data_IF_068044460297
#
_entry.id   IF_068044460297
#
_cell.length_a   1.000
_cell.length_b   1.000
_cell.length_c   1.000
_cell.angle_alpha   90.00
_cell.angle_beta   90.00
_cell.angle_gamma   90.00
#
_symmetry.space_group_name_H-M   'P 1'
#
loop_
_entity.id
_entity.type
_entity.pdbx_description
1 polymer ?
#
# COMPACT_ATOMS: atom_id res chain seq x y z
N UNK A 1 19.69 11.62 -32.16
CA UNK A 1 20.82 10.26 -31.80
C UNK A 1 20.64 10.39 -30.43
N UNK A 2 21.33 11.45 -29.40
CA UNK A 2 21.95 11.50 -28.05
C UNK A 2 21.06 11.45 -27.17
N UNK A 3 19.66 11.59 -27.23
CA UNK A 3 18.28 11.11 -26.69
C UNK A 3 17.70 10.14 -26.75
N UNK A 4 18.47 8.88 -27.73
CA UNK A 4 17.77 8.07 -28.27
C UNK A 4 18.83 6.61 -27.50
N UNK A 5 19.77 7.29 -27.39
CA UNK A 5 21.17 6.77 -26.54
C UNK A 5 20.86 6.47 -25.03
N UNK A 6 20.72 7.98 -24.80
CA UNK A 6 20.47 8.38 -22.82
C UNK A 6 19.23 7.15 -22.97
N UNK A 7 17.79 7.55 -23.37
CA UNK A 7 17.51 6.57 -22.97
C UNK A 7 16.88 5.05 -23.39
N UNK A 8 18.28 4.50 -23.89
CA UNK A 8 18.67 3.46 -24.23
C UNK A 8 18.89 2.62 -22.60
N UNK A 9 19.79 3.53 -22.55
CA UNK A 9 21.28 3.38 -21.39
C UNK A 9 20.05 3.61 -19.87
N UNK A 10 19.13 4.38 -19.79
CA UNK A 10 17.99 4.24 -18.92
C UNK A 10 17.14 3.60 -18.55
N UNK A 11 16.71 3.07 -19.58
CA UNK A 11 16.07 1.87 -20.27
C UNK A 11 16.85 0.66 -19.62
N UNK A 12 17.98 0.26 -19.87
CA UNK A 12 18.96 -0.61 -19.20
C UNK A 12 19.26 -0.66 -17.94
N UNK A 13 19.35 0.35 -17.13
CA UNK A 13 19.53 0.79 -15.73
C UNK A 13 17.83 0.74 -15.18
N UNK A 14 17.11 0.42 -15.40
CA UNK A 14 15.88 0.14 -14.67
C UNK A 14 15.60 -1.34 -14.84
N UNK A 15 15.95 -1.78 -15.80
CA UNK A 15 15.72 -3.38 -16.64
C UNK A 15 16.63 -4.24 -15.20
N UNK A 16 17.94 -4.13 -15.23
CA UNK A 16 18.99 -4.97 -14.01
C UNK A 16 17.92 -5.86 -12.84
N UNK A 17 17.03 -4.77 -12.16
CA UNK A 17 17.00 -4.55 -11.32
C UNK A 17 15.53 -5.74 -11.29
N UNK A 18 14.72 -5.71 -12.15
CA UNK A 18 13.55 -6.32 -12.81
C UNK A 18 14.38 -7.73 -13.24
N UNK A 19 14.93 -8.09 -13.75
CA UNK A 19 15.67 -8.89 -14.73
C UNK A 19 16.27 -10.04 -12.81
N UNK A 20 17.23 -8.91 -11.77
CA UNK A 20 17.63 -9.63 -10.82
C UNK A 20 16.08 -10.34 -9.74
N UNK A 21 15.16 -9.56 -10.09
CA UNK A 21 13.76 -9.87 -8.76
C UNK A 21 12.95 -11.09 -9.67
N UNK A 22 12.97 -10.79 -11.17
CA UNK A 22 12.51 -12.35 -11.86
C UNK A 22 13.37 -13.59 -11.68
N UNK A 23 14.23 -13.62 -11.39
CA UNK A 23 15.51 -14.57 -11.39
C UNK A 23 14.93 -14.93 -9.92
N UNK A 24 15.02 -14.38 -9.17
CA UNK A 24 15.05 -14.39 -7.74
C UNK A 24 13.47 -15.07 -7.59
N UNK A 25 12.47 -14.69 -8.31
CA UNK A 25 10.92 -15.71 -8.37
C UNK A 25 10.91 -17.00 -8.60
N UNK A 26 11.66 -17.02 -9.85
CA UNK A 26 12.11 -18.33 -10.19
C UNK A 26 12.76 -18.97 -9.30
N UNK A 27 13.84 -18.74 -8.77
CA UNK A 27 14.52 -19.89 -7.87
C UNK A 27 13.31 -20.07 -6.79
N UNK A 28 12.42 -19.21 -6.25
CA UNK A 28 11.37 -19.40 -5.49
C UNK A 28 10.77 -20.60 -5.79
N UNK A 29 10.35 -20.26 -7.01
CA UNK A 29 9.33 -21.36 -7.89
C UNK A 29 9.82 -23.01 -8.02
N UNK A 30 10.91 -22.68 -8.51
CA UNK A 30 12.12 -23.75 -8.19
C UNK A 30 12.25 -24.72 -7.02
N UNK A 31 12.17 -23.86 -5.97
CA UNK A 31 12.29 -24.48 -4.22
C UNK A 31 11.09 -25.02 -4.11
N UNK A 32 9.82 -24.50 -4.30
CA UNK A 32 8.18 -24.90 -4.00
C UNK A 32 8.10 -26.44 -5.15
N UNK A 33 8.06 -25.93 -6.40
CA UNK A 33 8.15 -27.56 -6.93
C UNK A 33 8.48 -28.68 -6.57
N UNK A 34 9.94 -28.37 -5.79
CA UNK A 34 10.30 -29.72 -5.16
C UNK A 34 10.51 -29.95 -3.86
N UNK A 35 9.69 -29.12 -3.19
CA UNK A 35 9.21 -29.08 -1.46
C UNK A 35 7.63 -29.59 -1.38
N UNK A 36 8.07 -30.82 -1.09
CA UNK A 36 6.69 -31.89 -0.71
C UNK A 36 5.93 -30.89 0.08
N UNK A 37 4.84 -29.88 -0.32
CA UNK A 37 4.11 -29.45 0.63
C UNK A 37 2.59 -30.26 0.70
N UNK A 38 2.22 -30.48 2.20
CA UNK A 38 1.25 -30.96 2.87
C UNK A 38 0.02 -30.87 1.88
N UNK A 39 -0.75 -32.30 1.19
CA UNK A 39 -2.05 -31.75 1.00
C UNK A 39 -3.00 -31.80 1.64
N UNK A 40 -3.26 -30.51 1.92
CA UNK A 40 -4.44 -30.26 2.74
C UNK A 40 -5.76 -30.21 2.62
N UNK A 41 -5.69 -30.46 0.88
CA UNK A 41 -6.70 -30.71 0.43
C UNK A 41 -7.57 -31.83 0.61
N UNK A 42 -8.48 -31.56 1.88
CA UNK A 42 -10.05 -32.58 1.43
C UNK A 42 -10.53 -31.84 0.40
N UNK A 43 -10.65 -32.16 -1.02
CA UNK A 43 -10.87 -31.94 -1.76
C UNK A 43 -12.87 -32.10 -1.75
N UNK A 44 -13.48 -30.86 -0.47
CA UNK A 44 -14.82 -30.87 -1.08
C UNK A 44 -15.40 -29.78 -1.89
N UNK A 45 -15.26 -30.53 -2.81
CA UNK A 45 -15.51 -29.72 -4.38
C UNK A 45 -16.44 -28.58 -3.82
N UNK A 46 -16.43 -27.61 -3.34
CA UNK A 46 -17.02 -26.67 -2.52
C UNK A 46 -17.83 -25.74 -4.17
N UNK A 47 -18.93 -25.58 -4.88
CA UNK A 47 -19.37 -25.17 -5.83
C UNK A 47 -18.71 -24.00 -5.74
N UNK A 48 -18.65 -23.39 -6.66
CA UNK A 48 -17.88 -21.65 -6.82
C UNK A 48 -18.90 -20.84 -6.54
N UNK A 49 -19.99 -21.28 -7.43
CA UNK A 49 -21.56 -19.97 -7.22
C UNK A 49 -21.70 -19.87 -5.65
N UNK A 50 -21.80 -21.30 -5.00
CA UNK A 50 -22.41 -21.19 -3.59
C UNK A 50 -21.13 -20.15 -2.94
N UNK A 51 -20.20 -20.64 -2.95
CA UNK A 51 -18.74 -19.82 -1.93
C UNK A 51 -19.04 -18.88 -1.93
N UNK A 52 -19.20 -18.00 -3.26
CA UNK A 52 -19.34 -16.76 -4.06
C UNK A 52 -20.37 -15.89 -3.09
N UNK A 53 -21.50 -16.66 -2.87
CA UNK A 53 -22.60 -16.32 -2.66
C UNK A 53 -22.64 -16.49 -1.11
N UNK A 54 -22.11 -17.26 -0.56
CA UNK A 54 -21.66 -16.98 1.29
C UNK A 54 -20.94 -16.00 1.20
N UNK A 55 -19.49 -15.98 0.87
CA UNK A 55 -18.68 -14.62 0.30
C UNK A 55 -19.63 -13.10 0.17
N UNK A 56 -20.20 -12.53 -0.23
CA UNK A 56 -21.18 -11.17 -0.71
C UNK A 56 -22.41 -11.66 0.39
N UNK A 57 -22.54 -12.20 1.01
CA UNK A 57 -23.70 -12.63 2.27
C UNK A 57 -22.81 -11.97 3.38
N UNK A 58 -21.68 -12.62 3.78
CA UNK A 58 -20.65 -12.31 4.90
C UNK A 58 -20.55 -10.88 4.69
N UNK A 59 -20.88 -9.82 5.73
CA UNK A 59 -20.66 -8.52 5.79
C UNK A 59 -19.20 -8.25 6.24
N UNK A 60 -18.57 -8.88 7.11
CA UNK A 60 -17.39 -8.83 7.58
C UNK A 60 -16.20 -8.56 6.56
N UNK A 61 -16.46 -10.23 5.50
CA UNK A 61 -15.76 -10.67 4.71
C UNK A 61 -15.69 -8.85 3.72
N UNK A 62 -17.30 -8.73 3.11
CA UNK A 62 -17.21 -7.12 2.02
C UNK A 62 -16.83 -5.95 2.51
N UNK A 63 -16.65 -5.53 4.11
CA UNK A 63 -16.21 -4.81 4.45
C UNK A 63 -14.52 -4.87 5.00
N UNK A 64 -14.06 -5.97 4.87
CA UNK A 64 -12.35 -6.29 4.70
C UNK A 64 -12.12 -6.08 2.98
N UNK A 65 -13.21 -6.58 1.97
CA UNK A 65 -12.74 -6.17 0.98
C UNK A 65 -12.67 -4.92 0.45
N UNK A 66 -13.76 -4.34 0.69
CA UNK A 66 -13.73 -2.68 0.51
C UNK A 66 -12.65 -1.91 1.44
N UNK A 67 -12.30 -2.31 2.69
CA UNK A 67 -11.59 -1.51 3.28
C UNK A 67 -9.85 -1.85 3.08
N UNK A 68 -9.84 -2.92 2.48
CA UNK A 68 -8.26 -3.55 1.52
C UNK A 68 -8.37 -2.94 0.85
N UNK A 69 -9.17 -2.25 -0.73
CA UNK A 69 -9.25 -1.61 -1.75
C UNK A 69 -8.92 -0.22 -1.25
N UNK A 70 -9.40 0.95 -0.28
CA UNK A 70 -9.02 1.98 0.10
C UNK A 70 -7.98 2.27 0.83
N UNK A 71 -7.50 1.11 1.93
CA UNK A 71 -6.08 1.38 2.42
C UNK A 71 -4.98 0.62 0.98
N UNK A 72 -5.12 -0.07 0.83
CA UNK A 72 -3.43 -0.12 -0.08
C UNK A 72 -4.09 0.98 -1.57
N UNK A 73 -5.37 1.87 -1.86
CA UNK A 73 -4.86 2.96 -2.62
C UNK A 73 -4.14 4.15 -2.03
N UNK A 74 -4.96 4.32 -0.52
CA UNK A 74 -4.65 5.45 0.17
C UNK A 74 -2.74 4.93 0.91
N UNK A 75 -2.28 4.15 0.47
CA UNK A 75 -0.95 3.74 0.99
C UNK A 75 0.24 3.90 -0.50
N UNK A 76 -0.25 3.73 -1.40
CA UNK A 76 0.13 4.30 -2.76
C UNK A 76 -0.23 5.52 -3.39
N UNK A 77 -1.18 6.01 -2.85
CA UNK A 77 -1.51 7.65 -2.93
C UNK A 77 -0.32 8.53 -2.19
N UNK A 78 -0.12 8.33 -0.44
CA UNK A 78 0.84 8.60 0.09
C UNK A 78 2.15 8.48 0.05
N UNK A 79 2.82 7.28 -0.75
CA UNK A 79 4.45 7.25 -1.82
C UNK A 79 3.86 8.56 -2.59
N UNK A 80 3.12 8.19 -3.70
CA UNK A 80 3.86 9.14 -4.81
C UNK A 80 3.25 10.52 -4.69
N UNK A 81 2.23 10.66 -3.51
CA UNK A 81 2.45 12.45 -2.94
C UNK A 81 3.68 13.06 -2.54
N UNK A 82 4.68 12.23 -1.80
CA UNK A 82 5.95 12.22 -1.20
C UNK A 82 6.65 13.35 -2.40
N UNK A 83 6.78 12.43 -3.39
CA UNK A 83 7.78 13.34 -4.68
C UNK A 83 6.90 14.77 -4.84
N UNK A 84 5.38 14.88 -5.16
CA UNK A 84 4.60 16.13 -5.51
C UNK A 84 4.83 17.22 -4.23
N UNK A 85 5.12 16.80 -3.05
CA UNK A 85 4.94 17.29 -1.65
C UNK A 85 6.35 18.47 -1.98
N UNK A 86 7.45 17.01 -1.68
CA UNK A 86 8.88 17.70 -1.80
C UNK A 86 9.25 18.93 -2.98
N UNK A 87 8.41 18.56 -3.87
CA UNK A 87 8.95 19.61 -5.44
C UNK A 87 8.09 20.67 -4.91
N UNK A 88 6.92 20.63 -4.21
CA UNK A 88 6.06 22.00 -3.88
C UNK A 88 7.14 22.59 -2.96
N UNK A 89 7.66 22.05 -2.02
CA UNK A 89 8.22 22.62 -1.09
C UNK A 89 9.64 23.39 -1.46
N UNK A 90 10.07 22.59 -2.62
CA UNK A 90 10.96 23.39 -3.23
C UNK A 90 10.94 24.34 -3.81
N UNK A 91 9.90 24.37 -5.11
CA UNK A 91 9.41 25.81 -5.77
C UNK A 91 8.90 26.86 -4.65
N UNK A 92 8.21 26.38 -3.62
CA UNK A 92 7.73 27.60 -2.70
C UNK A 92 9.16 27.87 -1.90
N UNK A 93 10.35 27.37 -0.89
CA UNK A 93 11.05 27.69 0.13
C UNK A 93 12.81 27.81 -0.83
N UNK A 94 12.47 27.27 -2.27
CA UNK A 94 13.81 27.56 -2.60
C UNK A 94 15.20 26.77 -2.04
N UNK A 95 14.50 25.74 -1.17
CA UNK A 95 15.23 24.67 -0.95
C UNK A 95 15.60 23.47 -1.98
N UNK A 96 16.34 22.69 -2.01
CA UNK A 96 16.89 21.73 -3.17
C UNK A 96 16.90 20.15 -2.30
N UNK A 97 15.82 20.33 -2.01
CA UNK A 97 15.29 18.76 -1.43
C UNK A 97 15.27 17.57 -2.40
N UNK A 98 15.91 16.47 -2.26
CA UNK A 98 16.03 15.45 -3.19
C UNK A 98 14.37 14.61 -2.84
N UNK A 99 13.71 14.68 -3.29
CA UNK A 99 11.98 13.69 -2.97
C UNK A 99 12.62 12.17 -2.57
N UNK A 100 13.64 11.51 -3.39
CA UNK A 100 13.57 9.92 -3.74
C UNK A 100 14.62 9.39 -1.97
N UNK A 101 15.05 10.46 -1.00
CA UNK A 101 15.91 10.16 -0.18
C UNK A 101 14.42 10.46 0.77
N UNK A 102 13.12 11.42 0.84
CA UNK A 102 12.10 11.27 1.47
C UNK A 102 11.12 9.98 1.40
N UNK A 103 10.84 9.32 0.08
CA UNK A 103 10.53 8.42 -0.24
C UNK A 103 11.42 6.99 0.58
N UNK A 104 12.82 7.14 0.24
CA UNK A 104 13.26 6.09 1.10
C UNK A 104 13.28 5.58 2.48
N UNK A 105 12.94 7.11 3.09
CA UNK A 105 12.99 7.19 4.62
C UNK A 105 11.56 7.01 5.35
N UNK A 106 10.37 7.03 4.19
CA UNK A 106 9.34 6.26 4.40
C UNK A 106 8.84 5.20 4.23
N UNK A 107 9.87 4.03 3.31
CA UNK A 107 9.89 2.73 3.15
C UNK A 107 10.74 2.18 4.44
N UNK A 108 11.53 2.77 4.88
CA UNK A 108 12.28 2.43 6.02
C UNK A 108 11.74 2.39 7.09
N UNK A 109 10.62 3.46 7.14
CA UNK A 109 9.94 3.76 8.19
C UNK A 109 8.75 2.56 8.42
N UNK A 110 8.02 2.05 7.09
CA UNK A 110 7.41 1.15 7.05
C UNK A 110 7.75 -0.07 7.45
N UNK A 111 9.05 -0.57 7.36
CA UNK A 111 9.37 -1.51 7.53
C UNK A 111 9.61 -1.59 8.91
N UNK A 112 10.09 -1.11 9.39
CA UNK A 112 10.45 -0.40 11.27
C UNK A 112 9.13 -0.89 11.74
N UNK A 113 7.89 -0.06 11.44
CA UNK A 113 6.86 -0.07 11.70
C UNK A 113 6.08 -1.25 11.62
N UNK A 114 6.35 -2.36 10.39
CA UNK A 114 5.95 -3.21 10.83
C UNK A 114 6.64 -4.63 11.89
N UNK A 115 7.94 -4.37 11.74
CA UNK A 115 8.45 -5.11 12.67
C UNK A 115 7.65 -4.93 14.18
N UNK A 116 7.63 -3.78 14.71
CA UNK A 116 7.06 -2.87 15.96
C UNK A 116 5.78 -3.05 15.62
N UNK A 117 4.97 -3.22 14.93
CA UNK A 117 3.07 -3.78 14.96
C UNK A 117 3.36 -5.35 15.21
N UNK A 118 4.09 -6.24 14.15
CA UNK A 118 3.83 -7.39 14.21
C UNK A 118 4.73 -7.91 16.37
N UNK A 119 4.91 -6.96 16.88
CA UNK A 119 5.72 -7.68 17.55
C UNK A 119 4.29 -7.38 18.74
N UNK A 120 4.08 -5.94 18.71
CA UNK A 120 3.06 -5.57 19.14
C UNK A 120 1.63 -6.48 19.42
N UNK A 121 1.28 -7.02 18.06
CA UNK A 121 -0.38 -8.12 18.01
C UNK A 121 -0.19 -9.08 18.42
N UNK A 122 0.99 -9.36 19.60
CA UNK A 122 1.50 -10.88 20.05
C UNK A 122 0.46 -10.37 21.51
N UNK A 123 0.38 -8.83 21.62
CA UNK A 123 -0.41 -8.44 23.26
C UNK A 123 -1.22 -7.82 23.01
N UNK A 124 -1.65 -7.27 21.59
CA UNK A 124 -2.82 -6.55 21.95
C UNK A 124 -3.37 -7.27 20.57
N UNK A 125 -4.98 -7.09 20.77
CA UNK A 125 -5.90 -7.90 19.89
C UNK A 125 -5.55 -6.87 18.42
N UNK A 126 -5.06 -7.50 17.70
CA UNK A 126 -5.78 -6.93 16.18
C UNK A 126 -6.60 -6.09 15.59
N UNK A 127 -7.83 -6.02 16.16
CA UNK A 127 -9.06 -4.75 15.97
C UNK A 127 -8.75 -3.80 16.41
N UNK A 128 -8.01 -4.00 17.59
CA UNK A 128 -7.84 -2.83 18.41
C UNK A 128 -6.44 -1.83 17.90
N UNK A 129 -5.51 -2.79 17.36
CA UNK A 129 -4.59 -2.15 16.86
C UNK A 129 -4.31 -1.56 15.30
N UNK A 130 -5.61 -1.99 14.47
CA UNK A 130 -5.78 -1.58 13.48
C UNK A 130 -6.63 -0.44 13.66
N UNK A 131 -7.72 0.03 14.86
CA UNK A 131 -7.92 1.16 15.38
C UNK A 131 -6.76 2.09 15.84
N UNK A 132 -6.31 1.37 16.38
CA UNK A 132 -4.77 2.82 16.80
C UNK A 132 -4.50 3.46 15.85
N UNK A 133 -3.51 1.97 14.71
CA UNK A 133 -2.53 2.87 13.78
C UNK A 133 -3.53 3.22 12.63
N UNK A 134 -5.08 2.91 12.57
CA UNK A 134 -5.70 4.20 11.68
C UNK A 134 -5.96 5.08 12.09
N UNK A 135 -6.49 5.29 13.33
CA UNK A 135 -6.40 6.75 13.90
C UNK A 135 -5.18 7.70 14.08
N UNK A 136 -4.06 6.87 14.45
CA UNK A 136 -2.97 7.53 14.10
C UNK A 136 -2.24 8.29 12.63
N UNK A 137 -2.46 7.68 11.73
CA UNK A 137 -2.61 7.51 10.33
C UNK A 137 -3.29 8.71 10.00
N UNK A 138 -4.85 9.03 10.33
CA UNK A 138 -5.75 9.97 10.26
C UNK A 138 -5.08 10.96 10.75
N UNK A 139 -4.53 11.11 11.96
CA UNK A 139 -4.13 12.04 13.00
C UNK A 139 -2.76 12.50 11.84
N UNK A 140 -1.81 11.67 11.36
CA UNK A 140 -0.69 12.39 10.62
C UNK A 140 -0.58 12.95 9.11
N UNK A 141 -2.11 12.33 8.82
CA UNK A 141 -2.68 12.63 7.47
C UNK A 141 -3.13 14.46 7.59
N UNK A 142 -3.61 14.51 8.93
CA UNK A 142 -4.37 15.65 9.36
C UNK A 142 -3.47 16.87 9.50
N UNK A 143 -1.72 16.21 9.99
CA UNK A 143 -0.90 16.64 10.31
C UNK A 143 0.01 17.44 8.65
N UNK A 144 -0.03 16.75 7.57
CA UNK A 144 0.48 16.96 6.71
C UNK A 144 -0.49 18.07 6.05
N UNK A 145 -1.57 18.27 6.02
CA UNK A 145 -2.44 19.52 6.01
C UNK A 145 -2.21 20.36 6.33
N UNK A 146 -2.29 20.39 7.88
CA UNK A 146 -1.69 21.44 8.73
C UNK A 146 -0.76 22.19 8.87
N UNK A 147 0.43 21.68 9.15
CA UNK A 147 1.69 21.72 9.01
C UNK A 147 2.42 22.04 7.24
N UNK A 148 2.47 23.18 6.91
CA UNK A 148 3.30 23.38 6.06
C UNK A 148 4.60 23.11 5.67
N UNK A 149 5.14 23.18 4.95
CA UNK A 149 6.97 22.59 4.54
C UNK A 149 7.20 21.51 5.29
N UNK A 150 8.26 21.12 6.10
CA UNK A 150 8.80 19.95 6.08
C UNK A 150 8.57 19.57 7.44
N UNK A 151 7.69 20.22 8.31
CA UNK A 151 7.06 19.26 9.19
C UNK A 151 5.15 18.52 8.72
N UNK A 152 4.72 19.03 7.58
CA UNK A 152 4.00 18.58 6.80
C UNK A 152 4.61 17.12 6.19
N UNK A 153 6.02 17.05 5.82
CA UNK A 153 7.08 16.06 5.06
C UNK A 153 7.11 15.10 5.93
N UNK A 154 7.36 15.49 7.19
CA UNK A 154 7.51 14.71 8.23
C UNK A 154 6.49 13.87 8.54
N UNK A 155 5.38 14.78 8.55
CA UNK A 155 4.06 14.17 9.06
C UNK A 155 3.28 13.00 7.96
N UNK A 156 3.69 13.37 6.72
CA UNK A 156 3.64 12.23 5.83
C UNK A 156 4.48 10.73 6.02
N UNK A 157 5.83 11.03 5.54
CA UNK A 157 6.34 9.87 5.91
C UNK A 157 6.22 9.06 7.13
N UNK A 158 5.95 9.86 8.55
CA UNK A 158 5.52 8.91 9.75
C UNK A 158 4.15 8.12 9.57
N UNK A 159 2.99 8.72 8.56
CA UNK A 159 1.84 7.79 7.90
C UNK A 159 2.43 6.46 7.33
N UNK A 160 4.05 6.23 6.94
CA UNK A 160 3.88 4.46 6.34
C UNK A 160 3.93 4.51 7.19
N UNK A 161 4.66 4.52 8.64
CA UNK A 161 4.41 3.36 10.21
C UNK A 161 3.46 2.59 10.68
N UNK A 162 2.40 3.46 10.41
CA UNK A 162 0.95 3.17 10.84
C UNK A 162 0.47 2.55 9.32
N UNK A 163 0.96 2.47 8.55
CA UNK A 163 0.19 1.41 7.21
C UNK A 163 0.78 0.60 7.34
N UNK A 164 1.97 0.22 8.31
CA UNK A 164 2.59 -1.38 8.01
C UNK A 164 2.24 -2.30 8.56
N UNK A 165 1.50 -2.71 9.16
CA UNK A 165 0.97 -3.50 9.40
C UNK A 165 -0.99 -3.82 9.22
N UNK A 166 -1.43 -2.86 8.78
CA UNK A 166 -2.82 -2.72 8.51
C UNK A 166 -3.24 -3.88 7.19
N UNK A 167 -2.40 -3.94 6.42
CA UNK A 167 -2.84 -4.92 5.20
C UNK A 167 -2.83 -6.43 6.09
N UNK A 168 -1.84 -7.01 6.13
CA UNK A 168 -1.77 -8.17 7.31
C UNK A 168 -2.91 -7.83 8.28
N UNK A 169 -3.25 -6.78 8.69
CA UNK A 169 -4.52 -7.13 10.05
C UNK A 169 -5.40 -7.29 9.33
N UNK A 170 -5.87 -6.67 7.93
CA UNK A 170 -7.37 -6.46 7.44
C UNK A 170 -7.23 -7.69 6.98
N UNK A 171 -6.70 -8.48 6.60
CA UNK A 171 -6.47 -9.73 5.33
C UNK A 171 -7.11 -10.39 6.89
N UNK A 172 -6.35 -10.55 7.88
CA UNK A 172 -6.89 -11.80 9.01
C UNK A 172 -8.00 -11.56 9.31
N UNK A 173 -8.40 -10.41 9.83
CA UNK A 173 -9.60 -10.09 10.32
C UNK A 173 -10.88 -10.44 9.97
N UNK A 174 -11.34 -9.99 8.21
CA UNK A 174 -11.71 -10.46 6.92
C UNK A 174 -11.88 -11.79 6.65
N UNK A 175 -10.76 -12.95 6.95
CA UNK A 175 -10.90 -14.08 6.80
C UNK A 175 -11.15 -15.04 8.42
N UNK A 176 -11.90 -14.03 9.20
CA UNK A 176 -11.51 -14.82 10.71
C UNK A 176 -12.91 -15.64 10.12
N UNK A 177 -13.16 -17.07 10.97
CA UNK A 177 -13.87 -17.75 11.53
C UNK A 177 -15.08 -17.86 9.87
N UNK A 178 -14.29 -18.09 8.59
CA UNK A 178 -14.64 -18.51 7.19
C UNK A 178 -14.63 -19.91 7.10
N UNK A 179 -13.90 -20.74 7.44
CA UNK A 179 -14.00 -22.02 7.40
C UNK A 179 -13.49 -22.51 6.35
N UNK A 180 -14.26 -23.16 5.14
CA UNK A 180 -13.59 -23.61 3.69
C UNK A 180 -13.43 -22.39 2.82
N UNK A 181 -14.14 -21.51 3.28
CA UNK A 181 -14.22 -20.56 2.07
C UNK A 181 -12.86 -19.53 2.12
N UNK A 182 -12.16 -19.69 3.26
CA UNK A 182 -11.01 -19.07 3.45
C UNK A 182 -10.28 -18.98 1.68
N UNK A 183 -10.03 -20.02 0.63
CA UNK A 183 -9.29 -20.27 0.00
C UNK A 183 -9.79 -19.07 -0.84
N UNK A 184 -11.14 -19.06 -1.27
CA UNK A 184 -11.93 -18.19 -2.37
C UNK A 184 -12.01 -16.81 -2.02
N UNK A 185 -12.12 -16.62 -0.34
CA UNK A 185 -12.20 -15.33 0.31
C UNK A 185 -10.88 -14.92 0.01
N UNK A 186 -9.70 -15.57 0.40
CA UNK A 186 -8.35 -14.85 0.37
C UNK A 186 -7.90 -14.70 -1.26
N UNK A 187 -8.47 -14.89 -2.19
CA UNK A 187 -8.09 -14.23 -3.32
C UNK A 187 -8.87 -13.17 -3.47
N UNK A 188 -10.50 -13.01 -3.24
CA UNK A 188 -11.02 -11.65 -3.72
C UNK A 188 -9.85 -10.44 -2.61
N UNK A 189 -10.08 -10.93 -1.62
CA UNK A 189 -8.68 -10.01 -0.89
C UNK A 189 -8.11 -9.50 -1.13
N UNK A 190 -7.08 -10.05 -2.10
CA UNK A 190 -5.84 -10.26 -3.14
C UNK A 190 -5.97 -9.30 -4.40
N UNK A 191 -7.27 -9.46 -5.05
CA UNK A 191 -7.93 -8.89 -6.08
C UNK A 191 -7.99 -7.32 -5.52
N UNK A 192 -8.53 -7.05 -4.27
CA UNK A 192 -8.78 -5.78 -3.82
C UNK A 192 -7.34 -4.83 -3.76
N UNK A 193 -6.03 -5.30 -3.62
CA UNK A 193 -4.98 -4.40 -4.27
C UNK A 193 -5.45 -3.36 -5.17
N UNK A 194 -6.54 -4.01 -6.40
CA UNK A 194 -6.77 -2.77 -7.80
C UNK A 194 -6.80 -2.05 -7.47
N UNK A 195 -7.25 -1.39 -5.78
CA UNK A 195 -7.15 -0.20 -5.18
C UNK A 195 -6.49 0.79 -5.04
N UNK A 196 -5.06 0.21 -5.13
CA UNK A 196 -4.04 0.71 -5.14
C UNK A 196 -3.44 1.38 -6.72
N UNK A 197 -4.18 1.01 -7.89
CA UNK A 197 -3.66 1.16 -9.33
C UNK A 197 -5.25 2.46 -9.61
N UNK A 198 -6.24 2.12 -8.90
CA UNK A 198 -7.08 3.13 -9.37
C UNK A 198 -7.23 4.42 -8.42
N UNK A 199 -6.69 3.94 -7.29
CA UNK A 199 -7.13 5.52 -6.27
C UNK A 199 -5.72 7.18 -7.00
N UNK A 200 -4.51 6.40 -7.04
CA UNK A 200 -3.80 7.29 -7.76
C UNK A 200 -3.93 8.08 -8.65
N UNK A 201 -4.74 7.12 -9.67
CA UNK A 201 -5.25 7.39 -11.11
C UNK A 201 -6.09 8.93 -10.45
N UNK A 202 -7.33 8.50 -9.82
CA UNK A 202 -8.23 9.77 -8.63
C UNK A 202 -7.48 10.60 -8.13
N UNK A 203 -6.18 10.61 -8.07
CA UNK A 203 -5.36 11.26 -7.04
C UNK A 203 -5.09 12.67 -8.05
N UNK A 204 -4.23 11.89 -9.12
CA UNK A 204 -3.44 12.48 -10.32
C UNK A 204 -4.83 13.53 -10.71
N UNK A 205 -5.80 12.91 -10.80
CA UNK A 205 -7.67 14.05 -11.62
C UNK A 205 -7.57 15.06 -10.70
N UNK A 206 -7.57 14.90 -9.41
CA UNK A 206 -8.16 15.56 -8.35
C UNK A 206 -6.93 17.13 -8.23
N UNK A 207 -5.36 16.49 -8.83
CA UNK A 207 -4.39 17.55 -8.63
C UNK A 207 -4.85 18.54 -10.06
N UNK A 208 -5.32 17.61 -11.48
CA UNK A 208 -5.02 18.43 -12.09
C UNK A 208 -6.41 18.95 -12.25
N UNK A 209 -7.25 18.83 -11.80
CA UNK A 209 -8.93 20.19 -11.88
C UNK A 209 -8.60 21.09 -11.05
N UNK A 210 -7.73 21.28 -9.66
CA UNK A 210 -7.28 22.44 -9.19
C UNK A 210 -6.87 23.20 -10.59
N UNK A 211 -6.30 23.58 -11.22
CA UNK A 211 -6.56 24.31 -12.26
C UNK A 211 -5.05 24.77 -12.89
N UNK A 212 -4.45 25.00 -11.65
CA UNK A 212 -3.12 26.10 -11.30
C UNK A 212 -1.74 24.67 -10.84
N UNK A 213 -1.57 23.70 -11.03
CA UNK A 213 -0.75 22.78 -10.17
C UNK A 213 -1.09 22.51 -8.71
N UNK A 214 -0.17 22.34 -8.26
CA UNK A 214 0.10 22.51 -6.67
C UNK A 214 -0.47 24.00 -5.92
N UNK A 215 -0.08 24.72 -5.95
CA UNK A 215 -0.96 25.92 -5.20
C UNK A 215 -2.29 25.72 -4.51
N UNK A 216 -3.08 25.17 -5.60
CA UNK A 216 -4.34 25.29 -5.02
C UNK A 216 -4.43 23.77 -4.53
N UNK A 217 -4.26 23.00 -4.32
CA UNK A 217 -3.97 21.49 -3.73
C UNK A 217 -3.97 22.02 -2.34
N UNK A 218 -2.91 22.86 -2.02
CA UNK A 218 -2.93 23.01 -0.56
C UNK A 218 -4.32 24.06 -0.03
N UNK A 219 -5.58 24.58 -0.96
CA UNK A 219 -6.50 25.12 -0.28
C UNK A 219 -7.38 23.96 -0.40
N UNK A 220 -7.57 22.79 -1.07
CA UNK A 220 -8.17 21.53 -1.19
C UNK A 220 -8.00 20.72 0.10
N UNK A 221 -6.91 21.08 0.78
CA UNK A 221 -6.05 20.11 1.83
C UNK A 221 -5.47 18.79 1.40
N UNK A 222 -4.84 18.31 0.08
CA UNK A 222 -4.50 17.34 -0.28
C UNK A 222 -2.80 17.95 -0.15
#
# INVERSE_FOLDING_TARGET
EEMAVIRENDLGIISYPYIGLGVLVLVIMVIIIFTKMPNTSNETKIPLSDSFKKLFANKNYLQGVVAQAFYVGAQIMCWTYIFQYVDNINETSGLDLTATHYNIAAMISFLIGRWIGTGLMKTINPSKMLLIFGLCGVICSAGTILLPGMLGLISLVAISVFMSIMFPTIYGIALDNMGDEVKIGSAGLVMAIVGGALMPVLQGWVLDWGGNGYADVQVLGF
#
